data_IF_368864915307
#
_entry.id   IF_368864915307
#
_cell.length_a   1.000
_cell.length_b   1.000
_cell.length_c   1.000
_cell.angle_alpha   90.00
_cell.angle_beta   90.00
_cell.angle_gamma   90.00
#
_symmetry.space_group_name_H-M   'P 1'
#
loop_
_entity.id
_entity.type
_entity.pdbx_description
1 polymer ?
#
# COMPACT_ATOMS: atom_id res chain seq x y z
N UNK A 1 13.87 -9.27 10.80
CA UNK A 1 12.24 -10.25 10.81
C UNK A 1 11.97 -10.39 9.46
N UNK A 2 11.17 -10.83 9.11
CA UNK A 2 10.63 -10.47 7.37
C UNK A 2 9.97 -9.25 7.42
N UNK A 3 10.77 -8.13 6.26
CA UNK A 3 10.19 -6.98 5.88
C UNK A 3 8.52 -7.20 5.44
N UNK A 4 7.52 -6.30 5.68
CA UNK A 4 6.45 -6.00 4.75
C UNK A 4 6.44 -4.76 4.19
N UNK A 5 5.49 -4.85 3.56
CA UNK A 5 4.90 -3.54 2.43
C UNK A 5 3.57 -3.33 2.40
N UNK A 6 2.94 -2.69 2.66
CA UNK A 6 2.11 -1.96 1.46
C UNK A 6 1.87 -0.97 0.69
N UNK A 7 2.27 -1.34 -0.43
CA UNK A 7 2.54 -0.26 -1.75
C UNK A 7 1.30 -0.57 -2.73
N UNK A 8 1.80 0.48 -3.54
CA UNK A 8 1.04 1.02 -4.87
C UNK A 8 2.10 0.53 -5.96
N UNK A 9 2.08 0.74 -7.06
CA UNK A 9 2.86 1.23 -8.42
C UNK A 9 4.01 2.03 -8.06
N UNK A 10 3.32 3.07 -7.73
CA UNK A 10 4.15 4.08 -7.32
C UNK A 10 4.93 4.71 -6.10
N UNK A 11 4.37 4.26 -5.39
CA UNK A 11 5.19 4.62 -3.77
C UNK A 11 4.77 3.32 -2.77
N UNK A 12 5.76 3.24 -1.49
CA UNK A 12 5.72 2.38 -0.40
C UNK A 12 4.23 3.39 0.41
N UNK A 13 3.68 2.81 0.98
CA UNK A 13 2.11 3.29 1.62
C UNK A 13 3.04 3.00 3.54
N UNK A 14 3.27 1.86 3.57
CA UNK A 14 3.56 1.77 5.07
C UNK A 14 4.33 0.65 5.08
N UNK A 15 5.66 0.49 6.02
CA UNK A 15 6.48 -0.55 5.80
C UNK A 15 7.07 -1.24 7.61
N UNK A 16 7.09 -2.27 7.79
CA UNK A 16 7.27 -2.89 8.64
C UNK A 16 7.54 -4.21 9.27
N UNK A 17 9.02 -4.04 9.89
CA UNK A 17 9.59 -5.45 10.23
C UNK A 17 8.95 -6.09 11.34
N UNK A 18 8.23 -7.90 11.04
CA UNK A 18 6.85 -8.50 11.54
C UNK A 18 7.73 -9.90 12.07
N UNK A 19 7.45 -10.48 13.21
CA UNK A 19 7.61 -11.60 13.42
C UNK A 19 7.01 -12.90 12.86
N UNK A 20 5.62 -12.36 12.43
CA UNK A 20 5.04 -13.72 12.04
C UNK A 20 4.33 -13.10 10.88
N UNK A 21 4.07 -14.39 9.48
CA UNK A 21 2.77 -14.13 9.21
C UNK A 21 1.19 -13.19 9.43
N UNK A 22 0.62 -14.02 10.31
CA UNK A 22 -0.37 -13.56 11.39
C UNK A 22 -0.02 -12.03 11.67
N UNK A 23 0.78 -11.74 12.23
CA UNK A 23 0.52 -10.41 12.48
C UNK A 23 0.80 -9.56 10.94
N UNK A 24 1.37 -9.72 10.25
CA UNK A 24 1.59 -9.31 8.98
C UNK A 24 0.03 -9.27 8.43
N UNK A 25 -0.85 -10.01 8.70
CA UNK A 25 -1.80 -9.76 7.46
C UNK A 25 -2.56 -9.02 8.49
N UNK A 26 -2.91 -8.77 10.24
CA UNK A 26 -3.33 -8.19 10.52
C UNK A 26 -3.01 -6.51 10.75
N UNK A 27 -1.68 -6.38 10.50
CA UNK A 27 -1.13 -5.21 9.94
C UNK A 27 -1.62 -4.75 8.92
N UNK A 28 -1.28 -5.62 7.91
CA UNK A 28 -1.69 -5.50 6.54
C UNK A 28 -3.07 -4.60 6.44
N UNK A 29 -4.22 -5.49 7.00
CA UNK A 29 -5.83 -4.90 6.39
C UNK A 29 -5.24 -3.53 7.73
N UNK A 30 -4.98 -3.14 8.83
CA UNK A 30 -4.70 -2.14 9.13
C UNK A 30 -4.02 -0.47 8.58
N UNK A 31 -3.48 -0.86 7.80
CA UNK A 31 -2.54 -0.03 7.06
C UNK A 31 -3.35 0.25 5.48
N UNK A 32 -3.79 -0.96 5.06
CA UNK A 32 -4.99 -0.43 3.81
C UNK A 32 -5.64 0.19 4.19
N UNK A 33 -6.43 0.33 5.57
CA UNK A 33 -7.50 0.85 6.35
C UNK A 33 -7.49 2.50 6.43
N UNK A 34 -5.72 2.63 7.24
CA UNK A 34 -5.43 3.91 7.11
C UNK A 34 -4.90 4.70 5.70
N UNK A 35 -4.69 3.71 4.45
CA UNK A 35 -4.44 4.41 3.37
C UNK A 35 -5.40 4.47 2.29
N UNK A 36 -6.72 4.08 3.26
CA UNK A 36 -7.93 3.86 2.17
C UNK A 36 -8.39 5.32 1.42
N UNK A 37 -7.93 6.49 1.59
CA UNK A 37 -8.17 7.52 0.70
C UNK A 37 -7.28 7.27 -0.66
N UNK A 38 -6.15 7.21 -0.38
CA UNK A 38 -5.08 6.86 -1.41
C UNK A 38 -5.00 5.09 -2.94
N UNK A 39 -5.88 4.48 -1.64
CA UNK A 39 -6.05 3.14 -2.57
C UNK A 39 -7.20 3.13 -2.73
N UNK A 40 -8.32 4.16 -2.69
CA UNK A 40 -9.49 4.14 -3.51
C UNK A 40 -9.32 3.99 -4.63
N UNK A 41 -10.05 3.18 -5.19
CA UNK A 41 -10.04 2.89 -6.64
C UNK A 41 -9.23 2.09 -7.77
N UNK A 42 -7.87 1.93 -6.78
CA UNK A 42 -6.90 0.97 -6.63
C UNK A 42 -7.36 -0.37 -6.65
N UNK A 43 -7.14 -1.81 -7.47
CA UNK A 43 -7.57 -2.83 -7.32
C UNK A 43 -6.41 -3.29 -6.47
N UNK A 44 -6.58 -4.69 -5.28
CA UNK A 44 -5.80 -5.55 -5.04
C UNK A 44 -5.02 -6.62 -5.84
N UNK A 45 -3.52 -6.65 -5.95
CA UNK A 45 -2.94 -7.37 -6.76
C UNK A 45 -2.46 -8.79 -6.34
N UNK A 46 -2.51 -8.94 -4.73
CA UNK A 46 -1.64 -10.07 -4.04
C UNK A 46 -1.00 -9.63 -3.55
N UNK A 47 -0.26 -10.80 -2.72
CA UNK A 47 1.10 -10.98 -1.79
C UNK A 47 1.89 -11.40 -2.53
N UNK A 48 3.49 -10.73 -2.35
CA UNK A 48 4.44 -11.50 -2.78
C UNK A 48 5.65 -11.37 -2.32
N UNK A 49 6.73 -12.28 -2.09
CA UNK A 49 8.35 -11.54 -1.98
C UNK A 49 9.24 -11.02 -3.06
N UNK A 50 9.46 -10.12 -2.94
CA UNK A 50 10.41 -9.35 -3.83
C UNK A 50 12.07 -8.86 -3.42
N UNK A 51 12.87 -8.81 -3.72
CA UNK A 51 13.70 -8.71 -3.49
C UNK A 51 14.42 -8.82 -1.36
N UNK A 52 13.55 -10.07 -0.70
CA UNK A 52 13.38 -10.19 0.59
C UNK A 52 12.71 -9.44 1.54
N UNK A 53 11.36 -8.65 0.77
CA UNK A 53 10.45 -7.58 1.18
C UNK A 53 9.28 -8.64 0.81
N UNK A 54 8.37 -8.89 1.30
CA UNK A 54 6.65 -9.37 1.61
C UNK A 54 6.47 -7.82 1.09
N UNK A 55 5.19 -8.27 -0.40
CA UNK A 55 4.20 -6.78 -0.65
C UNK A 55 3.28 -7.15 -0.53
N UNK A 56 2.14 -6.38 -0.46
CA UNK A 56 0.61 -6.48 -0.43
C UNK A 56 0.64 -4.81 -1.25
N UNK A 57 0.30 -6.01 -2.82
CA UNK A 57 -0.02 -4.99 -3.67
C UNK A 57 -1.44 -4.40 -3.85
N UNK A 58 -1.39 -3.02 -4.31
CA UNK A 58 -2.52 -2.31 -5.17
C UNK A 58 -1.95 -1.63 -6.00
N UNK A 59 -2.85 -1.34 -7.32
CA UNK A 59 -2.89 -1.17 -8.72
C UNK A 59 -3.72 -1.35 -9.07
N UNK A 60 -3.68 -0.74 -10.61
CA UNK A 60 -5.28 -0.82 -11.58
C UNK A 60 -6.58 0.03 -10.73
N UNK A 61 -6.44 1.13 -11.50
CA UNK A 61 -7.37 2.73 -10.61
C UNK A 61 -6.69 3.65 -11.32
N UNK A 62 -7.34 4.68 -11.42
CA UNK A 62 -7.56 6.25 -12.38
C UNK A 62 -6.50 6.44 -11.60
N UNK A 63 -5.55 7.33 -11.58
CA UNK A 63 -4.62 7.97 -10.97
C UNK A 63 -6.05 9.09 -10.54
N UNK A 64 -6.35 9.34 -9.16
CA UNK A 64 -6.63 10.58 -8.98
C UNK A 64 -4.98 10.87 -8.24
N UNK A 65 -5.13 11.52 -9.22
CA UNK A 65 -4.13 13.11 -9.63
C UNK A 65 -4.56 14.02 -8.36
N UNK A 66 -3.97 14.06 -7.03
CA UNK A 66 -4.17 15.24 -6.42
C UNK A 66 -2.83 16.20 -7.12
N UNK A 67 -3.22 16.51 -8.27
CA UNK A 67 -2.99 17.58 -9.26
C UNK A 67 -3.22 19.19 -8.52
N UNK A 68 -2.99 19.04 -7.62
CA UNK A 68 -2.98 20.87 -7.29
C UNK A 68 -4.06 21.56 -6.90
N UNK A 69 -4.67 22.39 -5.58
CA UNK A 69 -4.72 23.23 -5.23
C UNK A 69 -3.40 24.24 -5.84
N UNK A 70 -4.39 24.70 -6.62
CA UNK A 70 -3.43 25.66 -7.74
C UNK A 70 -4.27 26.86 -7.96
N UNK A 71 -5.19 27.68 -7.79
CA UNK A 71 -5.73 29.21 -7.96
C UNK A 71 -6.08 29.30 -9.37
N UNK A 72 -7.40 28.93 -10.01
CA UNK A 72 -8.25 30.05 -10.84
C UNK A 72 -9.75 30.39 -10.22
N UNK A 73 -9.93 32.13 -10.41
CA UNK A 73 -9.71 33.13 -10.60
C UNK A 73 -10.39 34.05 -10.15
#
# INVERSE_FOLDING_TARGET
MPMYQVRTEDEVLAEAELATDSKAMTWAVRMTTVHRKVLRGRRWQGHRLVGGVWEHRFGGGRRTAARGDAAAG
#
